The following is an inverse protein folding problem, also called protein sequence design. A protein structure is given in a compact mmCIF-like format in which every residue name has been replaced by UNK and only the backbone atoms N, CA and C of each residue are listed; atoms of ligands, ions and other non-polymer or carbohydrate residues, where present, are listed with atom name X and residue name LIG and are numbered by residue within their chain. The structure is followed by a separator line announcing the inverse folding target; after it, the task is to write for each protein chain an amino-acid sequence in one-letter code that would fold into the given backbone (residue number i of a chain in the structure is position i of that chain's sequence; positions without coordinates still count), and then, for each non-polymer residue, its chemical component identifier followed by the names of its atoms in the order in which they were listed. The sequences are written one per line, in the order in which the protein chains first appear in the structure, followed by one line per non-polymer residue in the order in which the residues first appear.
data_IF_193347665165
#
_entry.id   IF_193347665165
#
_cell.length_a   1.000
_cell.length_b   1.000
_cell.length_c   1.000
_cell.angle_alpha   90.00
_cell.angle_beta   90.00
_cell.angle_gamma   90.00
#
_symmetry.space_group_name_H-M   'P 1'
#
loop_
_entity.id
_entity.type
_entity.pdbx_description
1 polymer ?
#
# COMPACT_ATOMS: atom_id res chain seq x y z
N UNK A 1 9.88 1.14 20.73
CA UNK A 1 9.05 1.09 19.89
C UNK A 1 8.67 0.39 18.77
N UNK A 2 7.48 -0.38 19.05
CA UNK A 2 7.11 -0.78 17.91
C UNK A 2 6.67 -0.50 16.84
N UNK A 3 7.31 0.06 15.89
CA UNK A 3 6.99 0.31 14.30
C UNK A 3 5.86 0.73 13.72
N UNK A 4 5.14 1.96 13.61
CA UNK A 4 3.66 2.28 12.90
C UNK A 4 3.09 1.52 12.35
N UNK A 5 4.12 0.93 11.54
CA UNK A 5 3.57 0.10 10.06
C UNK A 5 3.18 -1.08 10.55
N UNK A 6 3.89 -2.16 11.65
CA UNK A 6 3.58 -3.41 12.09
C UNK A 6 2.51 -2.84 12.76
N UNK A 7 1.80 -2.04 13.17
CA UNK A 7 0.62 -1.84 13.69
C UNK A 7 -1.05 -2.37 13.05
N UNK A 8 -0.49 -1.04 11.79
CA UNK A 8 -1.74 -1.63 11.05
C UNK A 8 -1.49 -2.64 10.12
N UNK A 9 -0.41 -3.54 9.98
CA UNK A 9 -0.83 -4.87 8.89
C UNK A 9 -2.09 -5.85 10.11
N UNK A 10 -1.38 -5.85 11.43
CA UNK A 10 -1.89 -6.49 12.92
C UNK A 10 -3.88 -6.51 12.61
N UNK A 11 -3.96 -5.06 12.58
CA UNK A 11 -5.27 -5.11 12.23
C UNK A 11 -5.83 -5.34 11.25
N UNK A 12 -5.56 -5.37 9.75
CA UNK A 12 -5.40 -5.96 8.72
C UNK A 12 -6.00 -7.48 8.59
N UNK A 13 -5.17 -8.15 9.14
CA UNK A 13 -5.21 -9.52 9.41
C UNK A 13 -6.65 -10.01 10.77
N UNK A 14 -6.56 -9.44 11.32
CA UNK A 14 -8.10 -9.49 12.05
C UNK A 14 -9.27 -9.32 11.81
N UNK A 15 -9.31 -8.56 10.51
CA UNK A 15 -10.43 -7.75 9.62
C UNK A 15 -10.53 -9.23 8.76
N UNK A 16 -9.59 -9.53 7.84
CA UNK A 16 -9.85 -10.57 7.16
C UNK A 16 -9.73 -11.91 7.93
N UNK A 17 -9.63 -12.01 9.07
CA UNK A 17 -10.21 -13.56 9.84
C UNK A 17 -11.64 -13.43 10.31
N UNK A 18 -11.84 -11.98 11.00
CA UNK A 18 -13.49 -11.56 11.41
C UNK A 18 -14.06 -11.71 9.83
N UNK A 19 -14.09 -11.10 8.54
CA UNK A 19 -14.54 -11.68 7.54
C UNK A 19 -14.65 -13.15 6.83
N UNK A 20 -13.82 -13.99 7.14
CA UNK A 20 -14.14 -15.33 6.72
C UNK A 20 -15.17 -16.13 7.71
N UNK A 21 -15.04 -15.71 9.33
CA UNK A 21 -15.90 -16.14 9.91
C UNK A 21 -17.19 -15.82 9.87
N UNK A 22 -17.44 -14.28 8.90
CA UNK A 22 -18.85 -14.16 8.71
C UNK A 22 -19.51 -13.02 9.13
N UNK A 23 -18.57 -12.27 9.86
CA UNK A 23 -19.13 -11.35 10.85
C UNK A 23 -19.18 -10.12 10.19
N UNK A 24 -20.23 -8.97 11.05
CA UNK A 24 -20.39 -7.87 10.07
C UNK A 24 -19.37 -7.11 10.44
N UNK A 25 -19.12 -5.62 9.96
CA UNK A 25 -18.33 -4.78 9.86
C UNK A 25 -18.63 -4.06 11.54
N UNK A 26 -19.80 -3.85 11.95
CA UNK A 26 -20.35 -3.62 13.00
C UNK A 26 -19.58 -4.11 14.35
N UNK A 27 -19.56 -5.69 14.13
CA UNK A 27 -19.57 -6.41 15.60
C UNK A 27 -17.87 -6.39 15.51
N UNK A 28 -17.51 -6.49 14.15
CA UNK A 28 -15.75 -6.44 14.20
C UNK A 28 -15.29 -4.81 14.97
N UNK A 29 -15.59 -3.82 14.39
CA UNK A 29 -15.39 -2.92 15.01
C UNK A 29 -15.41 -2.81 16.32
N UNK A 30 -16.74 -3.07 16.73
CA UNK A 30 -16.64 -3.76 18.55
C UNK A 30 -15.77 -4.19 19.16
N UNK A 31 -15.59 -5.60 18.74
CA UNK A 31 -14.93 -6.48 19.14
C UNK A 31 -12.79 -5.91 19.43
N UNK A 32 -12.55 -5.31 18.08
CA UNK A 32 -11.69 -4.64 18.20
C UNK A 32 -11.40 -3.97 19.01
N UNK A 33 -11.74 -2.98 19.85
CA UNK A 33 -12.00 -1.74 20.67
C UNK A 33 -12.10 -1.95 22.02
N UNK A 34 -12.88 -2.80 22.08
CA UNK A 34 -13.12 -4.01 22.97
C UNK A 34 -11.83 -4.46 23.70
N UNK A 35 -10.68 -5.17 22.86
CA UNK A 35 -10.17 -6.01 23.14
C UNK A 35 -8.58 -4.97 23.20
N UNK A 36 -8.31 -4.32 22.49
CA UNK A 36 -7.33 -3.02 21.80
C UNK A 36 -7.28 -1.68 22.60
N UNK A 37 -8.56 -1.16 22.64
CA UNK A 37 -8.76 -0.27 23.73
C UNK A 37 -9.85 0.55 22.83
N UNK A 38 -10.97 1.94 23.17
CA UNK A 38 -11.85 3.00 22.47
C UNK A 38 -10.90 3.49 21.05
N UNK A 39 -11.06 2.97 20.27
CA UNK A 39 -10.48 4.15 19.24
C UNK A 39 -9.32 3.49 18.62
N UNK A 40 -8.58 2.30 19.12
CA UNK A 40 -7.78 1.62 18.55
C UNK A 40 -8.21 1.28 16.94
N UNK A 41 -9.26 1.33 16.58
CA UNK A 41 -9.99 1.05 15.25
C UNK A 41 -10.80 1.98 15.12
N UNK A 42 -11.48 2.23 13.59
CA UNK A 42 -13.09 3.03 13.12
C UNK A 42 -13.45 1.82 11.76
N UNK A 43 -14.88 1.89 12.07
CA UNK A 43 -15.47 1.51 11.33
C UNK A 43 -16.13 1.23 9.82
N UNK A 44 -15.46 2.64 9.77
CA UNK A 44 -15.32 2.77 8.21
C UNK A 44 -13.91 2.17 7.43
N UNK A 45 -12.92 1.99 8.05
CA UNK A 45 -11.88 1.58 8.17
C UNK A 45 -12.27 -0.43 7.79
N UNK A 46 -12.86 -0.87 8.95
CA UNK A 46 -13.30 -2.32 8.75
C UNK A 46 -14.22 -2.40 7.44
N UNK A 47 -15.12 -1.41 7.29
CA UNK A 47 -15.94 -1.59 5.82
C UNK A 47 -14.85 -1.51 4.76
N UNK A 48 -14.02 -0.72 4.53
CA UNK A 48 -13.23 -0.39 3.10
C UNK A 48 -12.49 -1.85 2.73
N UNK A 49 -11.83 -2.65 4.35
CA UNK A 49 -11.11 -3.96 4.34
C UNK A 49 -12.41 -4.67 3.54
N UNK A 50 -13.39 -5.08 4.41
CA UNK A 50 -14.31 -5.99 4.04
C UNK A 50 -14.89 -5.73 2.51
N UNK A 51 -14.91 -4.60 2.05
CA UNK A 51 -15.36 -4.59 0.72
C UNK A 51 -14.63 -5.02 -0.05
N UNK A 52 -12.69 -5.05 0.16
CA UNK A 52 -11.77 -4.77 -1.06
C UNK A 52 -11.55 -6.61 -0.60
N UNK A 53 -12.14 -7.38 0.15
CA UNK A 53 -11.76 -8.72 0.48
C UNK A 53 -13.27 -9.37 0.09
N UNK A 54 -14.70 -8.86 -0.21
CA UNK A 54 -15.39 -9.56 -0.91
C UNK A 54 -15.78 -9.69 -2.49
N UNK A 55 -14.37 -8.52 -2.85
CA UNK A 55 -14.16 -8.03 -3.95
C UNK A 55 -12.99 -8.89 -4.64
N UNK A 56 -12.39 -10.07 -3.93
CA UNK A 56 -11.59 -10.84 -3.84
C UNK A 56 -9.84 -10.98 -3.66
N UNK A 57 -9.54 -9.51 -3.19
CA UNK A 57 -8.47 -8.76 -2.94
C UNK A 57 -8.10 -9.26 -1.29
N UNK A 58 -7.31 -9.97 -0.84
CA UNK A 58 -7.17 -10.20 0.97
C UNK A 58 -5.55 -10.14 0.88
N UNK A 59 -5.08 -9.24 -0.39
CA UNK A 59 -3.52 -8.57 0.39
C UNK A 59 -4.22 -7.73 1.07
N UNK A 60 -2.69 -7.81 2.37
CA UNK A 60 -3.12 -7.24 3.84
C UNK A 60 -2.54 -5.80 3.63
N UNK A 61 -0.89 -6.00 2.49
CA UNK A 61 -0.76 -4.56 2.13
C UNK A 61 -1.48 -3.38 1.39
N UNK A 62 -0.70 -2.29 1.45
CA UNK A 62 -1.41 -1.77 0.69
C UNK A 62 -1.28 -1.64 -0.72
N UNK A 63 -1.80 -1.49 -1.86
CA UNK A 63 -0.88 -1.55 -2.99
C UNK A 63 -0.09 -0.18 -3.05
N UNK A 64 1.15 -0.19 -3.30
CA UNK A 64 2.25 1.01 -3.51
C UNK A 64 1.15 1.91 -4.30
N UNK A 65 1.12 3.05 -3.72
CA UNK A 65 0.30 4.17 -4.99
C UNK A 65 0.88 4.67 -5.98
N UNK A 66 0.36 4.55 -7.26
CA UNK A 66 1.14 5.02 -8.05
C UNK A 66 1.93 6.55 -8.24
N UNK A 67 1.84 7.26 -6.89
CA UNK A 67 2.72 8.18 -6.79
C UNK A 67 4.05 7.85 -5.72
N UNK A 68 4.03 6.81 -5.12
CA UNK A 68 5.08 6.24 -4.35
C UNK A 68 6.12 5.53 -5.25
N UNK A 69 5.51 5.11 -6.72
CA UNK A 69 6.24 4.23 -7.48
C UNK A 69 6.78 5.53 -8.72
N UNK A 70 6.32 6.35 -9.14
CA UNK A 70 6.70 7.64 -9.65
C UNK A 70 8.20 7.90 -9.05
N UNK A 71 7.44 8.30 -7.44
CA UNK A 71 8.88 8.87 -6.60
C UNK A 71 10.31 8.12 -6.83
N UNK A 72 9.63 7.00 -6.33
CA UNK A 72 10.93 5.86 -6.89
C UNK A 72 11.71 5.53 -8.43
N UNK A 73 10.95 6.08 -8.95
CA UNK A 73 11.36 6.02 -10.49
C UNK A 73 12.09 7.10 -10.98
N UNK A 74 11.83 8.18 -10.17
CA UNK A 74 12.05 9.61 -10.79
C UNK A 74 13.88 9.28 -9.48
N UNK A 75 13.89 8.94 -8.18
CA UNK A 75 14.97 9.03 -7.24
C UNK A 75 16.10 7.92 -8.20
N UNK A 76 15.38 6.67 -8.54
CA UNK A 76 16.36 6.06 -9.59
C UNK A 76 16.94 6.79 -10.57
N UNK A 77 16.15 7.32 -11.56
CA UNK A 77 16.29 8.24 -12.82
C UNK A 77 17.53 9.24 -12.19
N UNK A 78 17.18 10.05 -10.93
CA UNK A 78 18.06 11.21 -10.39
C UNK A 78 19.71 9.81 -10.58
N UNK A 79 19.48 9.06 -9.57
CA UNK A 79 21.00 8.73 -9.73
C UNK A 79 21.49 7.94 -10.55
N UNK A 80 20.95 7.72 -11.73
CA UNK A 80 22.03 6.99 -12.98
C UNK A 80 22.28 8.32 -13.63
N UNK A 81 21.67 9.96 -13.81
CA UNK A 81 22.22 10.68 -14.27
C UNK A 81 23.50 11.27 -13.54
N UNK A 82 22.99 11.03 -11.95
CA UNK A 82 24.35 11.60 -11.08
C UNK A 82 25.90 10.98 -10.92
N UNK A 83 24.79 9.62 -11.75
CA UNK A 83 26.74 8.28 -11.84
C UNK A 83 27.04 8.13 -12.84
N UNK A 84 26.47 8.52 -13.96
CA UNK A 84 26.58 8.65 -15.59
C UNK A 84 25.91 9.75 -16.25
N UNK A 85 27.41 11.16 -16.28
CA UNK A 85 26.15 12.50 -16.40
C UNK A 85 26.29 12.14 -17.94
N UNK A 86 26.84 11.71 -18.71
CA UNK A 86 26.95 10.85 -20.62
C UNK A 86 26.01 10.34 -20.44
N UNK A 87 25.15 9.76 -20.23
CA UNK A 87 24.16 8.83 -20.09
C UNK A 87 23.14 9.38 -20.96
N UNK A 88 22.64 8.57 -22.12
CA UNK A 88 21.73 8.75 -23.16
C UNK A 88 20.54 8.81 -22.71
N UNK A 89 19.43 9.15 -23.59
CA UNK A 89 18.02 9.12 -23.30
C UNK A 89 17.50 7.42 -23.41
N UNK A 90 18.13 7.42 -24.46
CA UNK A 90 18.07 6.02 -24.59
C UNK A 90 18.29 4.64 -24.08
N UNK A 91 19.57 4.95 -23.30
CA UNK A 91 20.56 4.33 -22.32
C UNK A 91 19.03 3.64 -21.13
N UNK A 92 18.69 4.97 -20.78
CA UNK A 92 18.15 5.37 -19.66
C UNK A 92 16.81 4.92 -19.91
N UNK A 93 16.11 4.77 -21.24
CA UNK A 93 14.70 4.00 -21.45
C UNK A 93 15.31 2.72 -21.54
N UNK A 94 16.23 1.63 -21.73
CA UNK A 94 16.09 0.30 -21.47
C UNK A 94 16.63 0.15 -20.51
N UNK A 95 17.54 0.66 -19.47
CA UNK A 95 17.78 0.33 -18.66
C UNK A 95 16.08 0.24 -16.99
N UNK A 96 15.56 1.08 -17.87
CA UNK A 96 14.27 1.41 -16.29
C UNK A 96 13.13 0.95 -17.15
N UNK A 97 12.69 0.19 -18.21
CA UNK A 97 11.86 -0.48 -19.11
C UNK A 97 10.71 0.51 -18.69
N UNK A 98 11.05 1.82 -19.45
CA UNK A 98 9.82 2.68 -19.07
C UNK A 98 9.67 3.10 -20.94
N UNK A 99 8.52 2.94 -21.50
CA UNK A 99 7.90 3.30 -22.97
C UNK A 99 7.82 4.63 -22.93
N UNK A 100 8.89 4.92 -24.19
CA UNK A 100 9.46 6.30 -24.84
C UNK A 100 8.24 7.56 -24.61
N UNK A 101 7.08 7.63 -23.55
CA UNK A 101 6.43 8.69 -23.32
C UNK A 101 6.37 9.05 -22.22
N UNK A 102 7.06 9.16 -21.61
CA UNK A 102 7.37 10.15 -20.33
C UNK A 102 8.52 11.22 -20.46
N UNK A 103 9.24 11.16 -21.24
CA UNK A 103 10.06 12.58 -21.89
C UNK A 103 9.20 13.73 -22.65
N UNK A 104 8.65 14.26 -21.74
CA UNK A 104 8.34 15.38 -23.22
C UNK A 104 7.65 16.28 -21.89
N UNK A 105 8.15 17.06 -20.73
CA UNK A 105 8.72 18.15 -21.12
C UNK A 105 8.76 19.48 -19.55
#
# INVERSE_FOLDING_TARGET
MINKFASKIYFRTIYLYEFKLGQTTTKTSRKINEAFGQGSNNKQTVQRWFQKFRNGDISLQRKKSSREVSVLENEKLKRMVERYPSITVQELTEELGVSDRTVSN
#
